data_IF_727894395705
#
_entry.id   IF_727894395705
#
_cell.length_a   1.000
_cell.length_b   1.000
_cell.length_c   1.000
_cell.angle_alpha   90.00
_cell.angle_beta   90.00
_cell.angle_gamma   90.00
#
_symmetry.space_group_name_H-M   'P 1'
#
loop_
_entity.id
_entity.type
_entity.pdbx_description
1 polymer ?
#
# COMPACT_ATOMS: atom_id res chain seq x y z
N UNK A 1 -0.77 -4.36 20.56
CA UNK A 1 -1.74 -4.75 19.59
C UNK A 1 -0.80 -6.49 19.17
N UNK A 2 -1.60 -7.35 19.22
CA UNK A 2 -1.11 -8.24 18.25
C UNK A 2 -2.01 -8.47 17.45
N UNK A 3 -1.31 -8.58 15.82
CA UNK A 3 -1.78 -9.27 14.60
C UNK A 3 -1.48 -10.41 14.38
N UNK A 4 -2.12 -11.43 13.86
CA UNK A 4 -1.82 -12.51 13.40
C UNK A 4 -1.22 -12.63 11.87
N UNK A 5 -0.46 -13.51 11.62
CA UNK A 5 -0.57 -13.38 10.32
C UNK A 5 -0.41 -14.77 9.55
N UNK A 6 -0.93 -15.25 8.74
CA UNK A 6 -0.67 -16.74 7.99
C UNK A 6 0.40 -16.46 6.60
N UNK A 7 1.48 -17.45 6.83
CA UNK A 7 2.28 -17.78 5.41
C UNK A 7 1.44 -18.56 4.66
N UNK A 8 1.67 -17.96 3.43
CA UNK A 8 0.51 -18.64 1.87
C UNK A 8 1.38 -19.44 1.34
N UNK A 9 2.85 -18.92 1.11
CA UNK A 9 4.05 -19.45 0.53
C UNK A 9 5.17 -19.89 1.77
N UNK A 10 5.89 -21.17 1.30
CA UNK A 10 6.84 -21.47 1.69
C UNK A 10 8.28 -20.26 1.77
N UNK A 11 8.55 -19.65 0.85
CA UNK A 11 9.13 -18.20 0.87
C UNK A 11 8.46 -17.01 1.35
N UNK A 12 7.92 -17.21 1.74
CA UNK A 12 7.04 -15.81 2.37
C UNK A 12 8.19 -15.31 3.47
N UNK A 13 8.11 -14.35 3.42
CA UNK A 13 8.76 -13.43 4.76
C UNK A 13 8.41 -12.32 5.63
N UNK A 14 8.22 -12.94 6.78
CA UNK A 14 7.66 -12.05 7.95
C UNK A 14 8.26 -10.58 8.26
N UNK A 15 6.57 -9.69 7.94
CA UNK A 15 6.99 -8.10 7.88
C UNK A 15 7.69 -7.68 8.91
N UNK A 16 8.90 -6.97 8.82
CA UNK A 16 9.83 -6.23 9.75
C UNK A 16 10.18 -5.20 9.75
N UNK A 17 10.53 -4.55 10.57
CA UNK A 17 10.44 -3.24 10.74
C UNK A 17 12.41 -3.11 10.56
N UNK A 18 13.14 -2.07 9.94
CA UNK A 18 14.29 -2.14 9.54
C UNK A 18 14.98 -1.28 11.44
N UNK A 19 14.24 -0.39 12.26
CA UNK A 19 14.53 0.10 13.19
C UNK A 19 13.65 0.00 13.71
N UNK A 20 13.50 -0.31 15.70
CA UNK A 20 12.50 -0.50 16.44
C UNK A 20 11.78 0.90 16.29
N UNK A 21 11.79 2.20 15.83
CA UNK A 21 10.95 3.14 16.13
C UNK A 21 10.22 3.59 14.35
N UNK A 22 10.68 2.62 13.22
CA UNK A 22 10.39 3.32 12.45
C UNK A 22 8.43 2.60 12.06
N UNK A 23 7.73 3.21 11.44
CA UNK A 23 5.78 3.10 11.70
C UNK A 23 5.84 2.15 10.89
N UNK A 24 6.29 2.01 9.80
CA UNK A 24 6.21 0.93 8.71
C UNK A 24 7.06 -0.30 9.05
N UNK A 25 6.19 -1.10 8.50
CA UNK A 25 6.16 -2.66 8.44
C UNK A 25 6.88 -3.16 6.85
N UNK A 26 8.16 -3.41 6.46
CA UNK A 26 8.71 -3.76 5.67
C UNK A 26 7.69 -5.11 4.63
N UNK A 27 7.29 -5.23 3.35
CA UNK A 27 6.59 -6.16 2.98
C UNK A 27 7.73 -6.54 2.15
N UNK A 28 7.81 -8.12 1.62
CA UNK A 28 8.94 -8.32 0.92
C UNK A 28 8.25 -9.37 -0.74
N UNK A 29 8.60 -9.22 -1.74
CA UNK A 29 8.42 -10.16 -2.66
C UNK A 29 8.39 -11.10 -2.27
N UNK A 30 7.52 -12.06 -3.10
CA UNK A 30 7.62 -13.91 -3.22
C UNK A 30 7.91 -13.80 -4.44
N UNK A 31 7.13 -13.70 -5.16
CA UNK A 31 7.06 -13.40 -6.91
C UNK A 31 6.90 -12.14 -7.45
N UNK A 32 7.01 -12.42 -8.95
CA UNK A 32 6.39 -10.99 -9.62
C UNK A 32 5.63 -11.65 -11.02
N UNK A 33 4.89 -11.09 -11.27
CA UNK A 33 4.27 -11.36 -12.44
C UNK A 33 4.17 -9.71 -13.53
N UNK A 34 4.23 -9.41 -14.83
CA UNK A 34 4.10 -8.44 -15.66
C UNK A 34 2.73 -8.64 -16.57
N UNK A 35 1.87 -7.93 -16.40
CA UNK A 35 0.84 -7.36 -17.39
C UNK A 35 1.27 -6.60 -18.73
N UNK A 36 2.09 -7.15 -19.86
CA UNK A 36 1.87 -5.86 -20.41
C UNK A 36 1.39 -4.98 -21.24
N UNK A 37 -0.01 -5.88 -21.05
CA UNK A 37 -1.05 -5.09 -22.24
C UNK A 37 -1.90 -4.14 -21.27
N UNK A 38 -1.43 -4.05 -19.95
CA UNK A 38 -1.78 -2.93 -18.92
C UNK A 38 -0.48 -2.35 -18.31
N UNK A 39 0.82 -2.42 -18.44
CA UNK A 39 1.90 -2.01 -18.19
C UNK A 39 1.88 -2.01 -16.72
N UNK A 40 1.42 -3.17 -16.37
CA UNK A 40 1.44 -3.33 -14.50
C UNK A 40 2.19 -4.70 -14.30
N UNK A 41 3.03 -4.28 -13.18
CA UNK A 41 3.36 -5.38 -12.42
C UNK A 41 2.99 -5.37 -10.97
N UNK A 42 2.59 -6.80 -10.72
CA UNK A 42 2.15 -7.29 -9.81
C UNK A 42 3.01 -8.43 -8.93
N UNK A 43 3.18 -7.83 -7.51
CA UNK A 43 4.51 -8.41 -6.43
C UNK A 43 3.55 -9.23 -5.60
N UNK A 44 3.63 -10.29 -5.35
CA UNK A 44 2.62 -11.42 -4.06
C UNK A 44 4.01 -11.31 -3.13
N UNK A 45 3.58 -11.17 -2.38
CA UNK A 45 3.95 -11.31 -0.31
C UNK A 45 4.52 -12.64 0.13
N UNK A 46 2.91 -13.63 0.02
CA UNK A 46 2.39 -14.41 0.46
C UNK A 46 2.11 -14.56 1.83
N UNK A 47 1.67 -13.48 2.37
CA UNK A 47 1.56 -13.11 3.62
C UNK A 47 0.07 -13.07 3.39
N UNK A 48 -0.95 -13.55 4.37
CA UNK A 48 -1.89 -12.53 5.02
C UNK A 48 -2.55 -12.44 6.03
N UNK A 49 -3.13 -11.16 6.40
CA UNK A 49 -3.23 -10.53 7.66
C UNK A 49 -4.65 -10.92 8.42
N UNK A 50 -4.64 -11.50 10.03
CA UNK A 50 -5.75 -10.87 10.42
C UNK A 50 -6.00 -9.24 10.91
N UNK A 51 -6.28 -8.37 10.60
CA UNK A 51 -6.21 -7.25 11.79
C UNK A 51 -7.45 -7.02 12.54
N UNK A 52 -7.05 -6.53 13.77
CA UNK A 52 -7.96 -6.41 14.56
C UNK A 52 -9.05 -5.31 14.09
N UNK A 53 -10.49 -5.44 14.78
CA UNK A 53 -11.90 -4.79 14.12
C UNK A 53 -11.12 -3.15 14.53
N UNK A 54 -11.84 -2.58 14.06
CA UNK A 54 -11.77 -0.88 14.18
C UNK A 54 -10.47 -0.45 13.87
N UNK A 55 -9.33 -1.47 13.16
CA UNK A 55 -8.22 -0.84 12.28
C UNK A 55 -8.16 -1.58 10.96
N UNK A 56 -6.99 -0.46 10.01
CA UNK A 56 -6.99 -0.93 9.12
C UNK A 56 -5.75 -0.90 8.69
N UNK A 57 -4.93 -1.70 7.75
CA UNK A 57 -3.86 -1.51 7.04
C UNK A 57 -3.63 -1.16 5.68
N UNK A 58 -2.48 -0.38 6.28
CA UNK A 58 -2.54 1.11 4.83
C UNK A 58 -1.48 0.18 4.07
N UNK A 59 -1.16 0.59 3.02
CA UNK A 59 0.16 -0.17 2.45
C UNK A 59 0.49 1.33 1.90
N UNK A 60 1.48 1.58 1.60
CA UNK A 60 2.31 2.95 1.38
C UNK A 60 3.48 1.93 0.11
N UNK A 61 4.13 3.18 -0.74
CA UNK A 61 5.22 2.46 -1.33
C UNK A 61 6.50 2.78 -0.08
N UNK A 62 7.71 2.25 -0.39
CA UNK A 62 8.94 2.76 -0.06
C UNK A 62 9.48 4.10 -0.75
N UNK A 63 10.43 4.60 0.35
CA UNK A 63 10.82 5.85 -0.93
C UNK A 63 11.93 5.51 -1.51
N UNK A 64 12.65 4.15 -1.81
CA UNK A 64 13.06 3.82 -2.84
C UNK A 64 12.38 3.59 -4.00
N UNK A 65 11.08 3.41 -4.28
CA UNK A 65 10.54 3.49 -5.25
C UNK A 65 11.24 4.94 -6.84
N UNK A 66 11.30 5.68 -5.25
CA UNK A 66 11.81 7.06 -6.50
C UNK A 66 12.51 6.85 -7.25
N UNK A 67 13.67 5.91 -7.31
CA UNK A 67 14.48 5.17 -8.47
C UNK A 67 14.22 3.97 -9.30
N UNK A 68 12.78 3.68 -9.37
CA UNK A 68 12.13 2.37 -10.00
C UNK A 68 11.28 3.56 -11.00
N UNK A 69 11.21 2.46 -12.31
CA UNK A 69 10.22 3.31 -13.40
C UNK A 69 8.44 2.56 -12.88
N UNK A 70 8.50 2.95 -11.64
CA UNK A 70 6.91 1.92 -11.37
C UNK A 70 6.42 3.15 -9.93
N UNK A 71 4.86 3.38 -10.00
CA UNK A 71 4.43 3.21 -9.50
C UNK A 71 2.94 2.40 -8.89
N UNK A 72 2.93 2.79 -7.39
CA UNK A 72 2.01 1.46 -6.79
C UNK A 72 0.55 2.27 -7.22
N UNK A 73 0.07 1.34 -7.72
CA UNK A 73 -0.98 1.37 -9.16
C UNK A 73 -2.47 2.24 -8.05
N UNK A 74 -2.58 2.39 -6.76
CA UNK A 74 -3.86 2.43 -5.92
C UNK A 74 -3.60 3.13 -4.62
N UNK A 75 -2.01 4.30 -4.93
CA UNK A 75 -1.29 5.37 -4.17
C UNK A 75 -1.44 5.04 -2.75
N UNK A 76 -2.50 4.51 -1.99
CA UNK A 76 -2.30 3.58 -0.65
C UNK A 76 -3.09 2.29 -0.85
N UNK A 77 -2.93 1.55 -0.39
CA UNK A 77 -4.06 -0.05 -0.75
C UNK A 77 -4.08 -0.02 0.90
N UNK A 78 -5.38 0.18 0.99
CA UNK A 78 -6.59 -0.11 1.97
C UNK A 78 -6.86 -2.05 2.50
N UNK A 79 -6.82 -2.37 3.51
CA UNK A 79 -6.51 -3.80 4.08
C UNK A 79 -7.49 -3.71 4.98
N UNK A 80 -8.61 -3.88 5.05
CA UNK A 80 -9.53 -3.92 6.01
C UNK A 80 -9.39 -5.19 6.62
N UNK A 81 -10.28 -5.11 8.16
CA UNK A 81 -10.06 -6.04 9.45
C UNK A 81 -10.53 -7.23 8.50
N UNK A 82 -11.61 -7.48 8.35
CA UNK A 82 -12.15 -8.47 7.53
C UNK A 82 -11.64 -9.21 6.02
N UNK A 83 -10.56 -8.64 5.73
CA UNK A 83 -9.67 -9.44 4.58
C UNK A 83 -9.25 -10.81 5.18
N UNK A 84 -8.93 -11.32 4.10
CA UNK A 84 -8.37 -13.02 4.92
C UNK A 84 -7.32 -13.31 3.41
N UNK A 85 -7.08 -12.65 2.53
CA UNK A 85 -6.57 -12.84 1.56
C UNK A 85 -5.20 -12.69 1.19
N UNK A 86 -4.52 -12.71 0.19
CA UNK A 86 -3.00 -12.43 0.19
C UNK A 86 -2.69 -10.84 -0.09
N UNK A 87 -1.87 -10.36 0.51
CA UNK A 87 -1.63 -9.03 0.17
C UNK A 87 -0.69 -8.87 -0.64
N UNK A 88 -0.94 -8.36 -2.26
CA UNK A 88 0.10 -8.10 -3.36
C UNK A 88 0.22 -6.75 -2.93
N UNK A 89 1.21 -6.28 -3.59
CA UNK A 89 1.65 -5.29 -4.52
C UNK A 89 1.64 -4.69 -5.88
N UNK A 90 0.50 -3.75 -6.75
CA UNK A 90 0.53 -3.95 -8.03
C UNK A 90 1.07 -2.70 -8.24
N UNK A 91 1.87 -2.11 -9.73
CA UNK A 91 2.24 -1.54 -9.89
C UNK A 91 2.37 -1.13 -11.25
N UNK A 92 2.12 0.45 -11.72
CA UNK A 92 2.20 0.97 -12.62
C UNK A 92 3.87 0.62 -13.38
N UNK A 93 3.85 0.36 -14.63
CA UNK A 93 5.26 0.35 -15.80
C UNK A 93 5.03 1.87 -16.20
N UNK A 94 5.99 2.75 -15.48
CA UNK A 94 5.93 4.48 -15.84
C UNK A 94 6.91 4.08 -17.02
N UNK A 95 7.65 3.60 -17.44
CA UNK A 95 8.78 3.01 -18.52
C UNK A 95 8.94 2.16 -18.51
N UNK A 96 8.83 1.44 -19.87
CA UNK A 96 8.58 0.07 -20.16
C UNK A 96 10.52 -0.29 -20.41
N UNK A 97 10.83 0.73 -21.41
CA UNK A 97 12.26 0.52 -21.76
C UNK A 97 13.45 0.62 -20.26
N UNK A 98 13.38 1.09 -19.11
CA UNK A 98 13.75 1.63 -18.40
C UNK A 98 13.37 0.77 -17.49
N UNK A 99 12.38 0.35 -17.16
CA UNK A 99 11.97 -1.43 -16.45
C UNK A 99 13.14 -2.47 -16.88
N UNK A 100 13.18 -2.38 -18.33
CA UNK A 100 13.89 -3.57 -18.68
C UNK A 100 14.96 -3.59 -18.19
N UNK A 101 15.41 -2.59 -18.48
CA UNK A 101 17.50 -2.52 -18.13
C UNK A 101 17.48 -2.30 -16.66
N UNK A 102 16.82 -2.07 -16.21
CA UNK A 102 16.93 -2.08 -14.65
C UNK A 102 16.61 -3.54 -13.93
N UNK A 103 16.19 -4.42 -14.27
CA UNK A 103 16.09 -5.75 -14.28
C UNK A 103 14.66 -5.97 -13.86
N UNK A 104 13.54 -5.49 -14.27
CA UNK A 104 12.13 -5.76 -14.35
C UNK A 104 11.67 -5.53 -12.79
N UNK A 105 12.54 -4.48 -12.15
CA UNK A 105 11.66 -3.71 -10.60
C UNK A 105 12.03 -4.75 -9.90
N UNK A 106 11.03 -5.61 -9.42
CA UNK A 106 11.41 -6.46 -8.05
C UNK A 106 11.56 -7.99 -8.14
N UNK A 107 12.09 -8.55 -7.01
CA UNK A 107 12.36 -9.81 -7.47
C UNK A 107 12.40 -10.52 -5.66
N UNK A 108 12.06 -11.76 -6.05
CA UNK A 108 12.28 -12.70 -4.69
C UNK A 108 12.64 -12.16 -3.30
N UNK A 109 12.63 -11.49 -2.21
CA UNK A 109 13.22 -11.25 -0.92
C UNK A 109 13.23 -9.38 -1.33
N UNK A 110 12.82 -8.81 -2.24
CA UNK A 110 12.78 -7.43 -2.25
C UNK A 110 12.07 -7.09 -1.50
N UNK A 111 12.27 -6.40 -0.97
CA UNK A 111 11.26 -4.80 0.28
C UNK A 111 10.22 -4.16 -0.39
N UNK A 112 9.29 -4.28 -1.45
CA UNK A 112 8.15 -3.61 -2.44
C UNK A 112 7.78 -2.62 -1.66
N UNK A 113 7.11 -2.60 -0.70
CA UNK A 113 6.45 -1.70 0.12
C UNK A 113 6.22 -1.77 1.90
N UNK A 114 5.20 -0.78 2.17
CA UNK A 114 5.26 -0.60 3.81
C UNK A 114 3.63 -0.65 4.38
N UNK A 115 3.73 -1.51 5.07
CA UNK A 115 2.39 -1.83 5.80
C UNK A 115 2.33 -0.16 7.50
N UNK A 116 1.13 0.23 7.30
CA UNK A 116 0.92 0.96 8.80
C UNK A 116 -0.27 0.41 9.32
N UNK A 117 -0.33 -0.03 10.01
CA UNK A 117 -1.96 -0.36 11.01
C UNK A 117 -2.22 0.51 11.83
N UNK A 118 -3.11 1.34 11.24
CA UNK A 118 -3.93 2.23 12.51
C UNK A 118 -5.32 2.13 12.60
N UNK A 119 -5.43 2.73 13.69
CA UNK A 119 -6.92 2.57 14.69
C UNK A 119 -8.45 3.55 13.49
N UNK A 120 -9.51 3.28 12.85
CA UNK A 120 -10.33 4.32 12.85
C UNK A 120 -11.51 4.40 13.43
N UNK A 121 -12.36 5.95 13.66
CA UNK A 121 -13.32 6.04 14.33
C UNK A 121 -14.49 5.37 13.38
N UNK A 122 -15.66 4.53 14.38
CA UNK A 122 -16.94 4.47 13.98
C UNK A 122 -17.19 5.66 13.77
N UNK A 123 -17.95 5.83 12.01
CA UNK A 123 -18.56 6.68 12.11
C UNK A 123 -19.73 6.42 11.09
N UNK A 124 -20.94 7.14 11.02
CA UNK A 124 -21.89 7.10 10.77
C UNK A 124 -22.48 8.34 9.76
N UNK A 125 -22.90 7.97 8.96
CA UNK A 125 -23.02 9.59 8.13
C UNK A 125 -24.36 9.97 8.01
N UNK A 126 -24.78 10.89 8.14
CA UNK A 126 -26.30 11.92 8.33
C UNK A 126 -26.35 12.65 7.41
N UNK A 127 -27.41 12.47 6.07
CA UNK A 127 -27.77 13.15 5.52
C UNK A 127 -28.17 14.52 5.61
N UNK A 128 -27.49 15.98 5.16
CA UNK A 128 -27.69 17.35 5.92
C UNK A 128 -28.78 18.12 4.47
N UNK A 129 -29.74 18.84 4.49
CA UNK A 129 -29.90 19.88 3.30
C UNK A 129 -28.57 21.46 3.55
N UNK A 130 -28.06 21.41 4.38
CA UNK A 130 -27.20 22.06 4.38
C UNK A 130 -26.29 22.05 5.58
N UNK A 131 -24.39 22.29 5.26
CA UNK A 131 -23.70 22.33 6.11
C UNK A 131 -23.23 23.83 6.40
N UNK A 132 -22.40 23.79 7.68
CA UNK A 132 -21.82 24.57 8.07
C UNK A 132 -21.26 25.18 8.02
N UNK A 133 -21.65 27.04 7.11
CA UNK A 133 -20.66 27.80 6.78
C UNK A 133 -19.15 27.76 7.96
N UNK A 134 -18.14 27.85 6.99
CA UNK A 134 -16.83 28.12 7.66
C UNK A 134 -16.34 29.11 6.99
N UNK A 135 -14.80 30.03 6.60
CA UNK A 135 -13.68 30.81 6.60
C UNK A 135 -13.64 30.09 5.22
N UNK A 136 -13.59 29.15 4.95
CA UNK A 136 -12.75 28.41 3.55
C UNK A 136 -14.07 28.13 2.68
N UNK A 137 -15.20 27.81 3.09
CA UNK A 137 -16.61 27.69 2.61
C UNK A 137 -15.92 26.94 1.32
N UNK A 138 -16.59 26.46 0.19
CA UNK A 138 -16.31 26.16 -1.07
C UNK A 138 -14.38 26.21 -2.08
N UNK A 139 -13.69 26.73 -0.70
CA UNK A 139 -12.48 26.77 -1.65
C UNK A 139 -11.91 26.21 -1.81
N UNK A 140 -11.05 25.12 -2.87
CA UNK A 140 -10.31 24.09 -2.87
C UNK A 140 -9.34 24.35 -4.31
N UNK A 141 -8.56 23.44 -4.63
CA UNK A 141 -7.33 23.87 -5.80
C UNK A 141 -6.30 24.92 -5.67
N UNK A 142 -6.23 25.74 -4.34
CA UNK A 142 -5.19 26.55 -4.20
C UNK A 142 -5.86 27.71 -4.17
N UNK A 143 -7.02 27.98 -3.51
CA UNK A 143 -8.07 29.11 -3.47
C UNK A 143 -7.83 30.33 -2.05
N UNK A 144 -6.48 29.97 -1.57
CA UNK A 144 -5.56 30.48 -0.51
C UNK A 144 -4.98 31.30 -1.03
N UNK A 145 -4.06 31.36 -2.61
CA UNK A 145 -2.87 31.70 -3.27
C UNK A 145 -1.94 30.85 -2.70
N UNK A 146 -1.22 30.93 -3.83
CA UNK A 146 0.68 30.64 -3.99
C UNK A 146 1.42 31.30 -2.73
#
# INVERSE_FOLDING_TARGET
MKVRIKRLSENAIMPKRAHATDAGFDLYCTETSVDWAKQELLCHTGIAFEIPEGHAGLIFPRSSIANKPLLLHNSVGVIDSNYRGEVTAKFIITDAREFLQNDGGYHSGDRICQMIILPYPEIEFEEAEELSVTDRGKGGYGSTGR
#
